data_IF_707922710880
#
_entry.id   IF_707922710880
#
_cell.length_a   1.000
_cell.length_b   1.000
_cell.length_c   1.000
_cell.angle_alpha   90.00
_cell.angle_beta   90.00
_cell.angle_gamma   90.00
#
_symmetry.space_group_name_H-M   'P 1'
#
loop_
_entity.id
_entity.type
_entity.pdbx_description
1 polymer ?
#
# COMPACT_ATOMS: atom_id res chain seq x y z
N UNK A 1 38.60 12.99 2.91
CA UNK A 1 37.42 13.61 3.18
C UNK A 1 36.59 12.11 1.79
N UNK A 2 35.75 11.36 2.93
CA UNK A 2 34.85 10.64 1.91
C UNK A 2 34.30 11.28 0.96
N UNK A 3 34.51 10.67 -0.32
CA UNK A 3 33.63 10.90 -1.53
C UNK A 3 31.56 10.38 -0.51
N UNK A 4 31.10 11.20 -0.20
CA UNK A 4 29.44 11.37 -0.18
C UNK A 4 28.77 10.76 -1.23
N UNK A 5 28.20 9.99 -0.96
CA UNK A 5 27.19 9.17 -2.31
C UNK A 5 26.41 9.82 -3.20
N UNK A 6 26.73 10.16 -4.70
CA UNK A 6 26.19 11.55 -5.09
C UNK A 6 24.44 11.44 -4.79
N UNK A 7 23.94 9.89 -4.55
CA UNK A 7 22.65 9.58 -4.73
C UNK A 7 22.41 9.88 -3.15
N UNK A 8 22.92 10.56 -2.10
CA UNK A 8 22.48 11.14 -0.77
C UNK A 8 22.29 12.41 -0.76
N UNK A 9 21.99 13.37 -2.03
CA UNK A 9 22.54 14.57 -2.10
C UNK A 9 21.05 15.22 -3.14
N UNK A 10 20.13 16.46 -3.04
CA UNK A 10 19.02 16.82 -3.59
C UNK A 10 19.41 18.43 -2.97
N UNK A 11 18.93 18.86 -3.82
CA UNK A 11 19.02 20.79 -4.12
C UNK A 11 20.12 21.31 -3.50
N UNK A 12 21.29 20.80 -3.67
CA UNK A 12 22.82 20.87 -2.38
C UNK A 12 22.60 20.50 -1.30
N UNK A 13 21.58 19.65 -0.91
CA UNK A 13 21.59 19.20 0.64
C UNK A 13 21.99 17.49 0.93
N UNK A 14 22.92 17.24 1.89
CA UNK A 14 23.11 16.45 2.03
C UNK A 14 21.78 15.17 2.80
N UNK A 15 21.05 14.67 2.05
CA UNK A 15 19.42 13.79 2.95
C UNK A 15 20.24 13.33 4.37
N UNK A 16 21.44 13.22 4.78
CA UNK A 16 21.68 12.13 6.35
C UNK A 16 22.44 13.50 6.93
N UNK A 17 22.41 14.71 6.56
CA UNK A 17 22.89 15.65 7.34
C UNK A 17 22.02 15.67 8.61
N UNK A 18 23.00 15.28 9.54
CA UNK A 18 22.58 15.23 11.44
C UNK A 18 22.57 16.85 12.03
N UNK A 19 21.73 16.79 12.81
CA UNK A 19 21.49 18.09 13.75
C UNK A 19 22.12 18.21 15.08
N UNK A 20 23.09 18.38 15.48
CA UNK A 20 23.72 18.20 16.58
C UNK A 20 23.03 19.36 17.30
N UNK A 21 22.79 20.32 17.10
CA UNK A 21 22.64 21.38 17.82
C UNK A 21 21.09 21.44 18.06
N UNK A 22 19.97 20.61 18.00
CA UNK A 22 18.01 20.10 18.10
C UNK A 22 18.86 18.38 18.49
N UNK A 23 19.78 17.94 18.95
CA UNK A 23 19.80 16.39 18.71
C UNK A 23 18.71 15.42 17.74
N UNK A 24 18.36 16.35 16.96
CA UNK A 24 17.45 15.80 15.57
C UNK A 24 18.07 14.45 14.93
N UNK A 25 17.87 13.47 14.19
CA UNK A 25 18.50 12.57 13.42
C UNK A 25 18.79 12.86 12.47
N UNK A 26 17.89 14.44 11.86
CA UNK A 26 18.45 15.05 10.79
C UNK A 26 18.08 16.53 10.55
N UNK A 27 19.36 17.13 9.95
CA UNK A 27 18.77 18.67 10.09
C UNK A 27 17.35 19.00 9.37
N UNK A 28 16.62 20.54 9.82
CA UNK A 28 15.61 20.73 9.39
C UNK A 28 15.56 20.97 7.78
N UNK A 29 17.17 20.98 7.27
CA UNK A 29 17.44 21.18 5.57
C UNK A 29 17.56 20.01 5.20
N UNK A 30 18.23 18.81 5.84
CA UNK A 30 18.30 17.17 5.48
C UNK A 30 16.57 16.83 4.97
N UNK A 31 15.75 17.41 6.26
CA UNK A 31 14.14 16.56 6.15
C UNK A 31 13.53 17.23 4.89
N UNK A 32 13.82 18.77 4.70
CA UNK A 32 12.71 19.43 3.29
C UNK A 32 13.77 18.60 1.97
N UNK A 33 14.93 18.58 2.23
CA UNK A 33 15.54 17.64 1.07
C UNK A 33 15.21 16.02 0.47
N UNK A 34 14.89 15.03 1.65
CA UNK A 34 14.25 14.20 2.07
C UNK A 34 12.78 14.38 0.93
N UNK A 35 12.41 15.06 1.34
CA UNK A 35 10.64 15.35 1.06
C UNK A 35 10.68 15.73 -0.32
N UNK A 36 11.64 16.99 -0.55
CA UNK A 36 11.82 17.17 -1.95
C UNK A 36 11.78 15.84 -2.90
N UNK A 37 12.73 15.03 -2.44
CA UNK A 37 13.22 13.83 -3.71
C UNK A 37 12.02 12.99 -3.41
N UNK A 38 11.57 12.81 -2.18
CA UNK A 38 10.31 11.80 -2.31
C UNK A 38 9.30 12.30 -3.58
N UNK A 39 8.87 13.54 -3.30
CA UNK A 39 7.86 14.22 -3.92
C UNK A 39 8.48 13.99 -5.65
N UNK A 40 9.91 14.02 -5.95
CA UNK A 40 10.32 14.06 -7.01
C UNK A 40 10.43 12.79 -7.50
N UNK A 41 10.69 11.89 -7.22
CA UNK A 41 10.98 10.55 -7.18
C UNK A 41 9.20 9.94 -7.35
N UNK A 42 8.26 10.45 -6.93
CA UNK A 42 6.76 9.58 -6.97
C UNK A 42 6.51 10.16 -8.58
N UNK A 43 6.45 11.79 -8.61
CA UNK A 43 6.46 12.36 -10.07
C UNK A 43 6.90 11.67 -11.16
N UNK A 44 8.29 11.39 -11.27
CA UNK A 44 8.91 10.45 -12.37
C UNK A 44 8.10 8.97 -12.13
N UNK A 45 7.41 8.42 -11.09
CA UNK A 45 7.09 7.37 -11.42
C UNK A 45 5.73 7.38 -11.10
N UNK A 46 4.74 7.80 -11.83
CA UNK A 46 3.08 7.89 -11.58
C UNK A 46 2.72 6.78 -12.41
N UNK A 47 1.34 6.48 -11.78
CA UNK A 47 0.25 5.30 -12.35
C UNK A 47 0.07 4.56 -13.85
N UNK A 48 0.24 3.91 -13.96
CA UNK A 48 0.33 3.26 -15.68
C UNK A 48 -0.63 2.94 -16.24
N UNK A 49 -1.22 3.12 -17.15
CA UNK A 49 -2.59 1.99 -17.68
C UNK A 49 -1.46 1.00 -18.56
N UNK A 50 -0.31 0.87 -18.76
CA UNK A 50 0.28 -0.06 -19.91
C UNK A 50 1.55 0.40 -19.45
N UNK A 51 1.86 -1.30 -18.86
CA UNK A 51 3.57 -1.68 -18.33
C UNK A 51 4.66 -1.98 -19.66
N UNK A 52 5.66 -0.97 -19.89
CA UNK A 52 6.62 -1.38 -20.43
C UNK A 52 6.87 -2.58 -20.81
N UNK A 53 7.52 -3.45 -21.50
CA UNK A 53 7.71 -5.03 -22.00
C UNK A 53 9.11 -5.35 -21.16
N UNK A 54 9.74 -3.51 -21.33
CA UNK A 54 11.45 -3.71 -20.19
C UNK A 54 11.50 -3.80 -18.70
N UNK A 55 10.27 -3.78 -18.65
CA UNK A 55 9.65 -3.56 -16.55
C UNK A 55 9.19 -5.21 -16.55
N UNK A 56 8.83 -6.05 -17.80
CA UNK A 56 8.79 -7.58 -17.42
C UNK A 56 9.96 -7.84 -17.00
N UNK A 57 10.23 -9.10 -16.32
CA UNK A 57 11.39 -10.27 -16.14
C UNK A 57 11.39 -10.71 -17.78
N UNK A 58 12.59 -10.70 -18.16
CA UNK A 58 13.06 -11.06 -19.16
C UNK A 58 14.92 -11.42 -18.98
N UNK A 59 15.23 -12.20 -20.20
CA UNK A 59 17.01 -12.66 -20.60
C UNK A 59 17.98 -11.56 -20.28
N UNK A 60 17.06 -10.48 -20.15
CA UNK A 60 18.16 -9.06 -20.43
C UNK A 60 18.13 -7.95 -19.00
N UNK A 61 17.10 -8.07 -18.28
CA UNK A 61 16.41 -7.75 -17.01
C UNK A 61 15.86 -8.99 -15.97
N UNK A 62 17.00 -9.54 -15.09
CA UNK A 62 16.38 -10.47 -14.22
C UNK A 62 15.73 -9.92 -13.22
N UNK A 63 15.52 -8.46 -12.62
CA UNK A 63 15.08 -8.05 -11.09
C UNK A 63 14.95 -6.47 -12.11
N UNK A 64 13.23 -6.10 -12.91
CA UNK A 64 13.24 -5.15 -12.78
C UNK A 64 12.36 -4.43 -11.63
N UNK A 65 12.35 -2.99 -11.63
CA UNK A 65 11.49 -2.66 -10.21
C UNK A 65 10.20 -3.83 -10.31
N UNK A 66 9.74 -3.66 -8.87
CA UNK A 66 8.25 -4.30 -8.86
C UNK A 66 7.54 -3.56 -8.88
N UNK A 67 6.20 -3.42 -9.82
CA UNK A 67 5.25 -2.92 -10.54
C UNK A 67 3.84 -4.26 -9.76
N UNK A 68 3.05 -3.51 -9.15
CA UNK A 68 1.49 -4.02 -9.11
C UNK A 68 0.13 -4.07 -9.72
N UNK A 69 -0.23 -4.46 -10.59
CA UNK A 69 -1.53 -3.84 -11.25
C UNK A 69 -3.05 -4.31 -10.68
N UNK A 70 -3.06 -3.59 -10.11
CA UNK A 70 -4.61 -2.61 -9.08
C UNK A 70 -5.33 -2.12 -8.61
N UNK A 71 -5.97 -1.62 -7.25
CA UNK A 71 -6.93 -0.56 -7.59
C UNK A 71 -6.33 -0.28 -6.28
N UNK A 72 -5.81 1.23 -6.17
CA UNK A 72 -4.94 1.68 -4.76
C UNK A 72 -6.49 1.95 -3.67
N UNK A 73 -5.99 2.10 -2.40
CA UNK A 73 -7.08 2.25 -1.24
C UNK A 73 -6.66 2.90 -0.45
N UNK A 74 -6.91 3.67 0.59
CA UNK A 74 -6.23 4.43 1.70
C UNK A 74 -7.19 3.54 2.89
N UNK A 75 -6.50 3.77 4.25
CA UNK A 75 -6.71 3.11 5.21
C UNK A 75 -8.21 3.45 5.57
N UNK A 76 -8.71 4.18 5.12
CA UNK A 76 -10.36 4.68 5.71
C UNK A 76 -11.04 3.80 4.70
N UNK A 77 -10.73 3.78 3.72
CA UNK A 77 -11.50 3.08 2.50
C UNK A 77 -11.59 1.10 2.93
N UNK A 78 -10.76 1.15 3.18
CA UNK A 78 -10.68 -0.09 4.23
C UNK A 78 -11.70 -0.81 4.98
N UNK A 79 -11.47 0.31 6.09
CA UNK A 79 -12.44 0.63 7.18
C UNK A 79 -14.09 0.48 6.74
N UNK A 80 -14.35 1.35 6.13
CA UNK A 80 -15.68 2.12 5.37
C UNK A 80 -16.28 0.86 4.68
N UNK A 81 -15.22 -0.12 3.94
CA UNK A 81 -15.79 -1.23 3.08
C UNK A 81 -16.30 -1.80 4.07
N UNK A 82 -15.25 -2.29 5.28
CA UNK A 82 -15.33 -3.49 6.46
C UNK A 82 -16.71 -3.00 6.86
N UNK A 83 -16.91 -2.06 7.24
CA UNK A 83 -17.90 -1.57 7.79
C UNK A 83 -19.58 -1.64 6.83
N UNK A 84 -19.73 -1.05 5.88
CA UNK A 84 -20.69 -1.26 4.74
C UNK A 84 -20.42 -2.81 4.28
N UNK A 85 -19.73 -3.66 4.38
CA UNK A 85 -19.75 -4.94 4.24
C UNK A 85 -20.40 -6.07 5.09
N UNK A 86 -20.21 -5.27 6.26
CA UNK A 86 -20.76 -6.31 7.62
C UNK A 86 -19.51 -7.27 8.28
N UNK A 87 -18.34 -6.73 7.76
CA UNK A 87 -17.67 -8.24 8.08
C UNK A 87 -16.88 -8.67 9.73
N UNK A 88 -16.37 -9.83 9.55
CA UNK A 88 -16.30 -10.32 11.13
C UNK A 88 -14.69 -11.09 10.99
N UNK A 89 -14.38 -10.74 12.31
CA UNK A 89 -13.16 -11.48 12.71
C UNK A 89 -13.11 -12.20 13.84
N UNK A 90 -13.11 -13.67 13.72
CA UNK A 90 -12.96 -14.51 15.17
C UNK A 90 -11.92 -13.65 15.53
N UNK A 91 -12.02 -13.73 17.00
CA UNK A 91 -11.39 -13.39 18.05
C UNK A 91 -10.00 -14.34 18.68
N UNK A 92 -9.12 -14.48 18.72
CA UNK A 92 -8.26 -15.10 19.38
C UNK A 92 -8.20 -15.23 21.13
N UNK A 93 -7.66 -15.87 22.13
CA UNK A 93 -7.57 -15.78 23.28
C UNK A 93 -7.51 -14.48 23.68
N UNK A 94 -6.33 -13.60 23.46
CA UNK A 94 -5.25 -12.75 23.87
C UNK A 94 -6.58 -11.60 23.07
N UNK A 95 -7.08 -11.45 22.22
CA UNK A 95 -7.93 -10.29 21.64
C UNK A 95 -9.16 -10.42 22.14
N UNK A 96 -10.00 -11.87 22.40
CA UNK A 96 -11.06 -12.04 23.73
C UNK A 96 -10.79 -11.34 24.73
N UNK A 97 -9.78 -11.21 25.53
CA UNK A 97 -9.09 -10.26 26.69
C UNK A 97 -9.64 -8.57 26.12
N UNK A 98 -8.78 -8.89 25.73
CA UNK A 98 -8.78 -6.94 24.83
C UNK A 98 -10.21 -6.15 24.57
N UNK A 99 -10.74 -7.12 24.07
CA UNK A 99 -12.27 -6.69 23.53
C UNK A 99 -13.43 -7.41 24.44
N UNK A 100 -13.28 -7.19 25.83
CA UNK A 100 -13.85 -7.40 26.95
C UNK A 100 -14.56 -8.88 27.06
N UNK A 101 -14.07 -10.00 26.62
CA UNK A 101 -14.47 -11.40 26.70
C UNK A 101 -15.74 -11.76 25.23
N UNK A 102 -15.20 -10.70 24.00
CA UNK A 102 -15.94 -10.93 22.77
C UNK A 102 -15.38 -11.99 21.66
N UNK A 103 -16.25 -12.75 21.67
CA UNK A 103 -15.65 -14.08 20.23
C UNK A 103 -15.34 -13.63 19.32
N UNK A 104 -16.22 -12.77 18.98
CA UNK A 104 -16.70 -12.30 17.61
C UNK A 104 -16.48 -10.49 17.43
N UNK A 105 -15.18 -10.15 16.43
CA UNK A 105 -15.55 -8.69 16.56
C UNK A 105 -16.37 -8.14 14.96
N UNK A 106 -16.58 -7.27 15.23
CA UNK A 106 -17.67 -6.78 13.79
C UNK A 106 -17.52 -5.69 13.21
N UNK A 107 -16.88 -5.45 12.34
CA UNK A 107 -16.44 -3.60 11.51
C UNK A 107 -17.69 -2.71 12.19
N UNK A 108 -19.06 -3.27 11.85
CA UNK A 108 -20.48 -2.57 12.01
C UNK A 108 -20.03 -1.99 13.28
N UNK A 109 -19.58 -2.45 14.34
CA UNK A 109 -19.29 -1.73 15.49
C UNK A 109 -18.18 -0.96 15.92
N UNK A 110 -17.25 -0.23 14.96
CA UNK A 110 -16.60 0.63 14.58
C UNK A 110 -16.90 2.17 14.89
N UNK A 111 -16.74 2.33 16.12
CA UNK A 111 -16.82 3.94 16.21
C UNK A 111 -15.43 4.59 17.01
N UNK A 112 -15.63 6.35 16.75
CA UNK A 112 -14.69 7.08 16.92
C UNK A 112 -13.95 6.75 18.57
N UNK A 113 -14.23 6.37 19.96
CA UNK A 113 -14.45 5.79 20.98
C UNK A 113 -13.44 4.75 20.68
N UNK A 114 -13.63 3.97 20.32
CA UNK A 114 -12.92 2.41 19.88
C UNK A 114 -11.48 2.95 19.12
N UNK A 115 -11.47 3.51 18.06
CA UNK A 115 -10.56 4.05 17.07
C UNK A 115 -9.39 5.35 18.07
N UNK A 116 -9.82 6.13 19.00
CA UNK A 116 -9.50 6.78 19.90
C UNK A 116 -8.11 6.08 20.77
N UNK A 117 -8.28 4.93 20.83
CA UNK A 117 -6.92 3.64 21.24
C UNK A 117 -6.28 3.38 20.44
N UNK A 118 -4.83 3.54 20.44
CA UNK A 118 -4.16 3.41 19.37
C UNK A 118 -3.70 1.77 18.85
N UNK A 119 -3.92 0.92 20.15
CA UNK A 119 -3.62 -0.40 19.68
C UNK A 119 -5.06 -0.72 18.87
N UNK A 120 -6.55 -0.74 19.71
CA UNK A 120 -7.66 -0.87 18.41
C UNK A 120 -7.66 -0.21 17.06
N UNK A 121 -7.26 1.02 17.09
CA UNK A 121 -7.09 1.12 16.11
C UNK A 121 -6.41 0.43 15.08
N UNK A 122 -5.20 0.06 15.22
CA UNK A 122 -4.01 -0.53 14.73
C UNK A 122 -4.80 -1.79 14.15
N UNK A 123 -5.44 -2.77 15.04
CA UNK A 123 -6.64 -3.81 15.00
C UNK A 123 -7.03 -3.48 14.07
N UNK A 124 -8.00 -2.30 14.04
CA UNK A 124 -9.79 -2.26 12.76
C UNK A 124 -8.16 -1.81 11.40
N UNK A 125 -7.26 -1.26 11.44
CA UNK A 125 -6.48 -1.07 10.29
C UNK A 125 -5.91 -2.08 9.56
N UNK A 126 -5.57 -2.96 10.41
CA UNK A 126 -4.69 -4.37 9.43
C UNK A 126 -6.13 -5.41 8.97
N UNK A 127 -7.00 -5.43 10.51
CA UNK A 127 -7.95 -6.42 9.86
C UNK A 127 -9.02 -5.89 9.38
N UNK A 128 -9.28 -5.09 9.18
CA UNK A 128 -10.39 -4.19 7.80
C UNK A 128 -9.27 -4.32 6.28
N UNK A 129 -8.24 -4.37 6.69
CA UNK A 129 -7.59 -4.77 5.08
C UNK A 129 -7.47 -5.79 4.84
N UNK A 130 -7.01 -6.83 5.47
CA UNK A 130 -7.15 -8.42 5.24
C UNK A 130 -8.62 -8.75 5.09
N UNK A 131 -9.65 -8.55 5.55
CA UNK A 131 -10.54 -9.44 5.46
C UNK A 131 -11.20 -8.31 4.35
N UNK A 132 -10.82 -7.08 3.78
CA UNK A 132 -11.44 -6.65 2.93
C UNK A 132 -11.01 -7.27 1.27
N UNK A 133 -9.79 -7.68 1.32
CA UNK A 133 -8.79 -8.48 0.39
C UNK A 133 -9.49 -9.81 -0.07
N UNK A 134 -9.93 -10.62 1.32
CA UNK A 134 -10.44 -11.61 1.42
C UNK A 134 -11.87 -11.97 0.70
N UNK A 135 -12.79 -10.82 1.26
CA UNK A 135 -14.08 -10.70 1.10
C UNK A 135 -14.08 -11.02 -0.70
N UNK A 136 -13.30 -9.68 -1.18
CA UNK A 136 -13.21 -9.37 -2.85
C UNK A 136 -12.88 -10.39 -3.60
N UNK A 137 -11.49 -11.20 -3.08
CA UNK A 137 -11.16 -12.23 -3.54
C UNK A 137 -12.33 -13.55 -4.24
N UNK A 138 -13.06 -13.74 -3.06
CA UNK A 138 -14.43 -14.58 -2.87
C UNK A 138 -15.05 -13.86 -3.98
N UNK A 139 -15.81 -12.61 -3.85
CA UNK A 139 -16.53 -12.66 -4.78
C UNK A 139 -16.28 -12.05 -6.20
N UNK A 140 -15.18 -11.68 -6.31
CA UNK A 140 -14.32 -11.93 -7.82
C UNK A 140 -13.78 -13.33 -8.35
N UNK A 141 -14.46 -14.49 -7.51
CA UNK A 141 -13.87 -15.87 -7.71
C UNK A 141 -12.21 -16.36 -8.06
N UNK A 142 -11.22 -15.22 -7.56
CA UNK A 142 -10.11 -14.71 -8.11
C UNK A 142 -9.07 -14.25 -7.01
N UNK A 143 -8.03 -15.23 -6.66
CA UNK A 143 -6.94 -14.72 -5.28
C UNK A 143 -6.57 -13.45 -5.36
N UNK A 144 -6.59 -12.21 -4.77
CA UNK A 144 -6.04 -10.88 -5.01
C UNK A 144 -5.29 -10.97 -4.13
N UNK A 145 -4.14 -10.05 -4.15
CA UNK A 145 -2.63 -9.90 -3.75
C UNK A 145 -2.83 -7.78 -3.27
N UNK A 146 -2.06 -8.30 -1.93
CA UNK A 146 -1.63 -7.02 -1.07
C UNK A 146 -0.15 -6.21 -2.12
N UNK A 147 -0.24 -5.22 -2.09
CA UNK A 147 0.96 -4.56 -2.75
C UNK A 147 0.79 -3.04 -1.60
N UNK A 148 2.12 -1.91 -1.81
CA UNK A 148 2.19 -0.84 -1.75
C UNK A 148 2.19 -0.26 -2.24
N UNK A 149 1.20 1.16 -2.99
CA UNK A 149 1.72 1.90 -3.82
C UNK A 149 2.76 2.71 -3.70
N UNK A 150 3.75 3.22 -4.15
CA UNK A 150 4.58 4.47 -4.02
C UNK A 150 3.61 6.09 -4.32
N UNK A 151 3.51 5.96 -3.31
CA UNK A 151 2.47 7.48 -3.36
C UNK A 151 2.24 7.42 -1.91
N UNK A 152 1.76 9.02 -1.22
CA UNK A 152 1.71 9.41 0.13
C UNK A 152 -0.14 9.34 -0.21
N UNK A 153 -0.92 9.07 -1.22
CA UNK A 153 -1.71 9.43 -1.23
C UNK A 153 -2.90 8.04 -1.05
N UNK A 154 -2.02 6.93 -1.16
CA UNK A 154 -2.86 5.99 -1.12
C UNK A 154 -1.97 4.77 -0.57
N UNK A 155 -2.78 3.82 0.66
CA UNK A 155 -2.23 3.47 1.40
C UNK A 155 -1.80 1.98 1.58
N UNK A 156 -2.69 1.12 0.11
CA UNK A 156 -2.34 -0.18 -0.55
C UNK A 156 -2.99 -0.23 -1.60
N UNK A 157 -2.47 -1.53 -2.37
CA UNK A 157 -2.92 -1.75 -3.51
C UNK A 157 -3.78 -3.17 -3.13
N UNK A 158 -4.82 -3.03 -3.93
CA UNK A 158 -5.21 -4.65 -4.25
C UNK A 158 -5.06 -5.09 -5.71
N UNK A 159 -4.03 -5.70 -5.59
CA UNK A 159 -3.92 -6.02 -7.22
C UNK A 159 -3.71 -7.49 -7.46
N UNK A 160 -4.39 -7.12 -8.97
CA UNK A 160 -4.40 -8.70 -9.35
C UNK A 160 -3.09 -9.78 -9.56
N UNK A 161 -2.39 -9.06 -9.81
CA UNK A 161 -0.80 -9.50 -10.06
C UNK A 161 0.43 -8.45 -10.04
N UNK A 162 1.37 -8.79 -9.80
CA UNK A 162 2.53 -8.64 -10.21
C UNK A 162 3.03 -8.46 -11.84
N UNK A 163 4.26 -7.75 -12.23
CA UNK A 163 4.87 -7.69 -13.06
C UNK A 163 6.04 -8.82 -13.23
N UNK A 164 5.94 -9.62 -12.09
CA UNK A 164 6.71 -10.80 -12.27
C UNK A 164 5.83 -12.28 -12.25
N UNK A 165 4.94 -12.10 -12.32
CA UNK A 165 3.57 -13.44 -12.12
C UNK A 165 2.65 -12.86 -13.12
N UNK A 166 2.08 -11.92 -13.86
CA UNK A 166 1.39 -11.52 -14.73
C UNK A 166 0.82 -12.81 -15.52
N UNK A 167 2.00 -13.48 -16.40
CA UNK A 167 2.00 -14.15 -17.22
C UNK A 167 1.10 -15.30 -16.68
N UNK A 168 1.29 -16.45 -15.75
CA UNK A 168 1.01 -17.19 -14.77
C UNK A 168 -0.51 -16.82 -14.03
N UNK A 169 -0.47 -15.80 -13.58
CA UNK A 169 -2.01 -15.36 -12.94
C UNK A 169 -2.95 -15.27 -14.08
N UNK A 170 -2.53 -14.26 -15.18
CA UNK A 170 -3.35 -13.99 -16.00
C UNK A 170 -4.29 -15.55 -16.72
N UNK A 171 -3.31 -16.28 -16.97
CA UNK A 171 -3.65 -17.34 -17.77
C UNK A 171 -4.63 -18.65 -16.94
N UNK A 172 -4.81 -17.90 -15.42
CA UNK A 172 -5.55 -18.71 -14.26
C UNK A 172 -6.73 -17.89 -14.16
N UNK A 173 -6.83 -16.58 -14.62
CA UNK A 173 -7.91 -15.37 -14.75
C UNK A 173 -9.05 -15.58 -15.94
N UNK A 174 -9.75 -16.99 -15.53
CA UNK A 174 -10.76 -17.06 -16.66
C UNK A 174 -11.79 -16.94 -17.32
N UNK A 175 -12.13 -15.28 -16.09
CA UNK A 175 -12.64 -14.31 -16.33
C UNK A 175 -12.47 -13.11 -16.21
N UNK A 176 -11.59 -12.46 -17.05
CA UNK A 176 -10.44 -11.11 -16.66
C UNK A 176 -12.04 -10.20 -16.76
N UNK A 177 -12.60 -9.89 -17.43
CA UNK A 177 -13.63 -8.74 -17.59
C UNK A 177 -14.37 -8.63 -16.54
N UNK A 178 -15.49 -9.98 -16.13
CA UNK A 178 -15.67 -9.80 -14.93
C UNK A 178 -15.22 -9.78 -13.78
N UNK A 179 -13.81 -10.14 -13.55
CA UNK A 179 -13.66 -9.85 -11.92
C UNK A 179 -12.76 -8.53 -12.02
N UNK A 180 -12.22 -8.03 -13.15
CA UNK A 180 -12.42 -6.05 -13.37
C UNK A 180 -13.67 -5.36 -13.33
N UNK A 181 -14.63 -5.91 -13.61
CA UNK A 181 -16.01 -5.09 -13.36
C UNK A 181 -16.18 -5.04 -11.62
N UNK A 182 -16.07 -6.59 -11.42
CA UNK A 182 -16.67 -6.72 -10.10
C UNK A 182 -15.41 -5.69 -8.62
N UNK A 183 -14.49 -5.70 -9.58
CA UNK A 183 -13.31 -5.05 -8.53
C UNK A 183 -13.71 -3.40 -8.71
N UNK A 184 -13.57 -3.20 -10.15
CA UNK A 184 -14.09 -1.56 -10.12
C UNK A 184 -15.17 -0.78 -9.55
N UNK A 185 -16.57 -1.56 -9.83
CA UNK A 185 -17.50 -1.40 -8.56
C UNK A 185 -17.99 -1.43 -7.27
N UNK A 186 -16.97 -2.69 -7.05
CA UNK A 186 -16.09 -2.73 -5.24
C UNK A 186 -15.43 -1.83 -4.61
N UNK A 187 -14.58 -1.17 -5.73
CA UNK A 187 -13.73 -0.45 -5.39
C UNK A 187 -13.79 1.39 -5.36
N UNK A 188 -14.96 1.30 -6.05
CA UNK A 188 -15.01 2.75 -6.05
C UNK A 188 -16.90 3.08 -5.46
N UNK A 189 -16.99 1.88 -4.41
CA UNK A 189 -18.26 2.04 -3.46
C UNK A 189 -18.21 3.35 -2.54
N UNK A 190 -19.42 3.94 -2.29
CA UNK A 190 -19.23 5.25 -1.33
C UNK A 190 -18.37 6.55 -2.01
N UNK A 191 -18.44 6.85 -0.61
CA UNK A 191 -17.62 8.91 -0.89
C UNK A 191 -16.24 8.98 -0.66
N UNK A 192 -15.49 7.92 -1.45
CA UNK A 192 -13.70 8.15 -1.37
C UNK A 192 -13.75 8.51 -2.61
N UNK A 193 -11.93 8.46 -2.47
CA UNK A 193 -11.65 8.93 -4.13
C UNK A 193 -12.08 7.91 -4.79
N UNK A 194 -11.95 8.11 -6.24
CA UNK A 194 -12.12 7.43 -7.43
C UNK A 194 -10.69 6.82 -7.72
N UNK A 195 -10.67 5.54 -7.55
CA UNK A 195 -9.61 4.65 -7.82
C UNK A 195 -9.80 3.90 -9.29
N UNK A 196 -8.79 3.39 -10.02
CA UNK A 196 -8.66 3.15 -11.42
C UNK A 196 -7.30 2.04 -11.00
N UNK A 197 -7.79 0.91 -11.94
CA UNK A 197 -7.40 0.10 -12.38
C UNK A 197 -6.17 0.23 -12.46
N UNK A 198 -4.82 0.34 -12.65
CA UNK A 198 -3.49 0.67 -13.03
C UNK A 198 -2.30 -0.08 -12.77
N UNK A 199 -1.12 0.09 -13.15
CA UNK A 199 0.27 -0.30 -12.81
C UNK A 199 0.80 0.65 -11.62
N UNK A 200 0.85 0.16 -10.30
CA UNK A 200 1.55 1.29 -9.42
C UNK A 200 3.00 0.64 -9.00
N UNK A 201 4.00 1.35 -9.14
CA UNK A 201 5.44 1.48 -8.68
C UNK A 201 4.80 1.03 -6.81
N UNK A 202 6.00 0.18 -7.22
CA UNK A 202 5.86 -0.80 -5.34
C UNK A 202 6.78 0.07 -4.46
N UNK A 203 6.21 0.64 -3.53
CA UNK A 203 6.76 1.21 -2.13
C UNK A 203 8.36 0.49 -1.79
N UNK A 204 8.56 -0.92 -1.50
CA UNK A 204 9.73 -1.64 -1.51
C UNK A 204 10.94 -2.02 -2.04
N UNK A 205 10.28 -0.84 -3.48
CA UNK A 205 11.23 -1.34 -4.48
C UNK A 205 13.00 -0.13 -3.79
N UNK A 206 14.01 -1.06 -4.23
CA UNK A 206 15.49 -0.10 -4.10
C UNK A 206 15.25 1.80 -4.46
N UNK A 207 14.24 2.51 -4.31
CA UNK A 207 14.45 3.58 -4.30
C UNK A 207 14.25 4.03 -2.77
N UNK A 208 14.45 3.45 -1.77
CA UNK A 208 14.53 3.00 -0.38
C UNK A 208 16.20 3.86 -0.24
N UNK A 209 16.50 4.79 -0.52
CA UNK A 209 17.40 5.76 -0.39
C UNK A 209 17.10 6.64 1.02
N UNK A 210 15.98 6.45 0.91
CA UNK A 210 15.43 6.93 2.40
C UNK A 210 14.73 5.60 3.25
N UNK A 211 14.43 4.61 3.02
CA UNK A 211 14.04 3.48 3.77
C UNK A 211 15.00 3.10 4.49
N UNK A 212 16.99 3.69 4.07
CA UNK A 212 17.79 3.34 5.18
C UNK A 212 18.00 4.44 6.11
N UNK A 213 17.22 5.55 6.68
CA UNK A 213 17.12 6.08 7.28
C UNK A 213 16.43 6.47 8.06
N UNK A 214 15.54 5.35 8.28
CA UNK A 214 14.64 5.56 9.34
C UNK A 214 15.43 4.45 10.24
#
# INVERSE_FOLDING_TARGET
MESRNPALWENGQYLEEWDPANGNKFSDAARKAQAAKLQRLMRNRPPRDILPRSELPNRRVDKPPLYYYGFPFTKQYAIDYAKRHRLKVQLDEDEREAFGGKEVFRFGDVDDNLMSDPEFRHFVIVASRFFMIEDLSKRCGFPLKRGRPFSLEWDGIIALWSNFDVKERYAMCCNYDKVVEALTAAMNEGDGPESKLQWWYDWDNDVGVLTSVD
#
